data_IF_346748515252
#
_entry.id   IF_346748515252
#
_cell.length_a   1.000
_cell.length_b   1.000
_cell.length_c   1.000
_cell.angle_alpha   90.00
_cell.angle_beta   90.00
_cell.angle_gamma   90.00
#
_symmetry.space_group_name_H-M   'P 1'
#
loop_
_entity.id
_entity.type
_entity.pdbx_description
1 polymer ?
#
# COMPACT_ATOMS: atom_id res chain seq x y z
N UNK A 1 6.77 10.58 2.84
CA UNK A 1 5.62 10.34 3.53
C UNK A 1 5.03 8.95 2.89
N UNK A 2 4.23 9.13 2.20
CA UNK A 2 3.58 7.67 1.50
C UNK A 2 4.72 6.40 1.05
N UNK A 3 5.45 6.67 0.45
CA UNK A 3 7.01 6.12 0.45
C UNK A 3 7.33 5.78 1.79
N UNK A 4 7.82 6.51 2.97
CA UNK A 4 7.46 5.87 3.92
C UNK A 4 6.89 5.00 4.81
N UNK A 5 5.60 5.23 4.54
CA UNK A 5 3.93 4.37 4.85
C UNK A 5 4.54 2.65 5.04
N UNK A 6 4.54 2.99 3.32
CA UNK A 6 4.75 1.50 2.40
C UNK A 6 5.96 0.96 2.83
N UNK A 7 6.90 1.47 3.21
CA UNK A 7 8.33 0.88 3.81
C UNK A 7 7.69 0.52 4.82
N UNK A 8 6.86 1.13 6.17
CA UNK A 8 6.96 0.64 6.98
C UNK A 8 5.71 -0.72 7.24
N UNK A 9 4.66 -0.77 6.22
CA UNK A 9 4.14 -1.42 6.52
C UNK A 9 4.70 -2.71 5.91
N UNK A 10 5.49 -2.95 4.24
CA UNK A 10 6.24 -4.00 3.93
C UNK A 10 6.88 -4.47 4.95
N UNK A 11 7.73 -3.56 5.81
CA UNK A 11 8.55 -4.31 6.59
C UNK A 11 8.18 -4.82 8.17
N UNK A 12 6.78 -4.80 8.21
CA UNK A 12 6.33 -5.74 8.95
C UNK A 12 6.43 -7.33 8.93
N UNK A 13 6.69 -7.69 7.32
CA UNK A 13 6.20 -8.85 7.04
C UNK A 13 7.87 -9.51 5.91
N UNK A 14 8.86 -8.26 5.73
CA UNK A 14 9.83 -8.62 4.98
C UNK A 14 10.99 -8.99 5.45
N UNK A 15 12.20 -9.87 5.57
CA UNK A 15 13.08 -9.74 5.49
C UNK A 15 13.97 -8.41 6.25
N UNK A 16 14.56 -8.55 7.17
CA UNK A 16 15.60 -7.24 7.72
C UNK A 16 16.40 -7.05 6.69
N UNK A 17 16.27 -5.44 6.49
CA UNK A 17 17.46 -5.39 4.76
C UNK A 17 17.08 -5.28 4.06
N UNK A 18 16.13 -5.97 3.36
CA UNK A 18 15.49 -6.11 2.09
C UNK A 18 14.93 -5.09 1.39
N UNK A 19 13.58 -4.57 2.52
CA UNK A 19 13.49 -3.33 2.14
C UNK A 19 13.80 -2.14 0.95
N UNK A 20 13.84 -1.77 0.48
CA UNK A 20 14.24 -0.67 -0.59
C UNK A 20 13.34 -0.11 -1.62
N UNK A 21 14.15 1.08 -2.22
CA UNK A 21 12.94 1.98 -3.51
C UNK A 21 13.98 2.47 -4.29
N UNK A 22 13.76 1.04 -4.88
CA UNK A 22 14.71 1.28 -6.63
C UNK A 22 14.59 2.06 -7.16
N UNK A 23 12.83 2.87 -7.40
CA UNK A 23 12.78 3.61 -8.00
C UNK A 23 12.04 4.96 -7.40
N UNK A 24 12.08 6.09 -7.40
CA UNK A 24 11.69 7.25 -6.68
C UNK A 24 10.88 8.50 -6.75
N UNK A 25 9.70 8.78 -7.10
CA UNK A 25 9.37 10.17 -7.85
C UNK A 25 9.63 9.94 -9.51
N UNK A 26 9.26 8.84 -10.06
CA UNK A 26 9.08 8.41 -11.15
C UNK A 26 8.00 9.29 -11.99
N UNK A 27 7.56 10.22 -12.66
CA UNK A 27 6.86 11.03 -13.81
C UNK A 27 5.74 10.18 -14.98
N UNK A 28 5.34 9.10 -14.76
CA UNK A 28 4.44 8.44 -16.06
C UNK A 28 3.32 8.90 -16.55
N UNK A 29 3.53 9.64 -17.91
CA UNK A 29 2.22 9.47 -18.80
C UNK A 29 0.98 8.42 -18.87
N UNK A 30 -0.49 8.92 -17.92
CA UNK A 30 -0.95 8.04 -18.80
C UNK A 30 -2.03 8.87 -19.46
N UNK A 31 -3.09 8.27 -20.28
CA UNK A 31 -4.18 8.94 -20.91
C UNK A 31 -4.68 10.45 -20.97
N UNK A 32 -4.88 10.76 -19.46
CA UNK A 32 -5.76 11.21 -19.08
C UNK A 32 -4.67 12.44 -18.03
N UNK A 33 -3.67 12.54 -17.41
CA UNK A 33 -3.07 12.45 -16.46
C UNK A 33 -1.30 12.45 -16.64
N UNK A 34 -0.29 13.02 -15.74
CA UNK A 34 0.86 12.44 -15.62
C UNK A 34 0.49 12.45 -13.64
N UNK A 35 0.98 11.16 -13.69
CA UNK A 35 1.22 10.98 -12.41
C UNK A 35 2.82 10.58 -11.61
N UNK A 36 2.81 10.76 -10.71
CA UNK A 36 3.96 10.30 -9.95
C UNK A 36 4.04 8.66 -8.93
N UNK A 37 4.89 8.67 -9.36
CA UNK A 37 5.00 6.52 -8.70
C UNK A 37 6.21 6.40 -8.13
N UNK A 38 6.15 5.98 -6.81
CA UNK A 38 7.61 4.89 -6.54
C UNK A 38 7.22 3.48 -6.30
N UNK A 39 8.53 2.73 -6.30
CA UNK A 39 8.12 1.49 -6.26
C UNK A 39 9.71 1.29 -5.02
N UNK A 40 8.31 0.17 -4.21
CA UNK A 40 9.31 -0.20 -3.02
C UNK A 40 9.07 -1.90 -2.94
N UNK A 41 9.99 -2.09 -2.69
CA UNK A 41 10.61 -3.92 -2.54
C UNK A 41 10.53 -4.16 -1.67
N UNK A 42 10.62 -5.56 -1.03
CA UNK A 42 11.39 -6.31 0.19
C UNK A 42 10.92 -7.85 -0.30
N UNK A 43 11.84 -8.63 0.29
CA UNK A 43 11.74 -10.32 0.07
C UNK A 43 11.03 -10.49 1.05
N UNK A 44 9.67 -11.79 1.11
CA UNK A 44 9.02 -12.32 2.46
C UNK A 44 8.71 -13.81 2.34
N UNK A 45 8.56 -14.57 3.06
CA UNK A 45 8.41 -15.51 3.16
C UNK A 45 6.91 -15.77 4.07
N UNK A 46 6.37 -14.53 3.88
CA UNK A 46 4.89 -14.29 5.12
C UNK A 46 3.63 -15.24 4.17
N UNK A 47 2.77 -15.98 4.53
CA UNK A 47 1.71 -15.98 3.92
C UNK A 47 0.80 -14.92 3.61
N UNK A 48 0.08 -15.35 2.36
CA UNK A 48 -0.59 -14.31 1.73
C UNK A 48 -1.25 -13.65 2.61
N UNK A 49 -2.26 -13.96 3.54
CA UNK A 49 -2.92 -13.64 4.15
C UNK A 49 -2.49 -12.42 5.23
N UNK A 50 -0.79 -12.54 5.81
CA UNK A 50 -0.15 -11.85 6.48
C UNK A 50 0.53 -10.36 5.76
N UNK A 51 0.52 -10.92 4.29
CA UNK A 51 0.94 -9.68 3.32
C UNK A 51 -0.05 -8.76 3.38
N UNK A 52 -1.61 -9.44 3.33
CA UNK A 52 -2.48 -8.41 3.09
C UNK A 52 -3.30 -7.66 4.35
N UNK A 53 -2.76 -8.58 5.89
CA UNK A 53 -3.27 -7.82 7.05
C UNK A 53 -1.90 -6.23 7.03
N UNK A 54 -1.12 -6.70 6.50
CA UNK A 54 0.01 -5.42 6.96
C UNK A 54 -0.18 -4.58 6.42
N UNK A 55 -0.65 -4.45 4.29
CA UNK A 55 -1.05 -4.20 3.76
C UNK A 55 -2.02 -3.01 3.36
N UNK A 56 -3.23 -3.94 4.22
CA UNK A 56 -4.32 -3.40 3.22
C UNK A 56 -5.42 -2.45 4.80
N UNK A 57 -5.73 -1.00 4.58
CA UNK A 57 -6.08 -0.70 3.43
C UNK A 57 -4.90 -0.08 2.59
N UNK A 58 -4.28 0.55 1.33
CA UNK A 58 -3.28 0.40 1.41
C UNK A 58 -2.89 2.24 1.53
N UNK A 59 -1.50 2.34 1.90
CA UNK A 59 -1.01 3.85 2.34
C UNK A 59 -1.49 5.18 1.49
N UNK A 60 -1.60 4.71 -0.40
CA UNK A 60 -1.59 5.80 -0.99
C UNK A 60 -2.69 6.32 -0.61
N UNK A 61 -4.12 6.22 -0.11
CA UNK A 61 -5.66 6.07 -0.09
C UNK A 61 -6.13 6.56 1.17
N UNK A 62 -4.75 6.22 2.24
CA UNK A 62 -5.35 6.87 3.53
C UNK A 62 -4.40 8.51 4.31
N UNK A 63 -3.78 7.75 3.98
CA UNK A 63 -2.76 8.94 5.05
C UNK A 63 -2.13 8.71 6.75
N UNK A 64 -0.85 9.48 6.64
CA UNK A 64 -0.19 9.26 7.83
C UNK A 64 -0.73 10.05 9.30
N UNK A 65 -0.52 9.39 10.20
CA UNK A 65 -1.00 7.62 10.55
C UNK A 65 -1.70 7.42 10.17
N UNK A 66 -1.89 6.05 9.90
CA UNK A 66 -3.04 5.23 9.05
C UNK A 66 -3.70 5.21 9.83
N UNK A 67 -3.81 4.76 11.13
CA UNK A 67 -4.87 4.51 12.08
C UNK A 67 -6.22 5.85 12.37
N UNK A 68 -5.26 6.51 12.77
CA UNK A 68 -6.10 7.88 13.10
C UNK A 68 -6.43 8.61 11.86
N UNK A 69 -5.57 8.62 10.31
CA UNK A 69 -6.54 8.95 9.43
C UNK A 69 -7.64 8.36 9.11
N UNK A 70 -7.43 6.99 8.77
CA UNK A 70 -9.14 6.02 8.96
C UNK A 70 -10.35 6.86 9.77
N UNK A 71 -9.61 6.76 10.90
CA UNK A 71 -10.96 7.35 11.79
C UNK A 71 -11.36 9.20 11.42
N UNK A 72 -10.25 9.94 10.85
CA UNK A 72 -10.78 11.44 10.49
C UNK A 72 -11.63 10.81 9.08
N UNK A 73 -11.59 9.99 8.15
CA UNK A 73 -11.66 9.66 6.96
C UNK A 73 -13.82 9.40 7.13
N UNK A 74 -13.62 8.00 8.48
CA UNK A 74 -15.11 7.50 8.38
C UNK A 74 -15.51 8.50 9.36
N UNK A 75 -14.75 9.33 9.68
CA UNK A 75 -15.95 11.08 10.50
C UNK A 75 -16.64 11.84 9.43
N UNK A 76 -15.49 11.70 8.48
CA UNK A 76 -16.08 13.25 7.71
C UNK A 76 -16.86 12.72 6.38
N UNK A 77 -16.60 11.77 6.05
CA UNK A 77 -17.24 11.25 4.59
C UNK A 77 -18.81 10.56 5.24
N UNK A 78 -19.57 10.94 4.36
CA UNK A 78 -20.87 10.50 5.16
C UNK A 78 -21.69 9.15 4.59
N UNK A 79 -20.76 8.34 4.22
CA UNK A 79 -20.90 7.08 3.29
C UNK A 79 -19.48 6.28 3.31
N UNK A 80 -19.42 5.01 3.87
CA UNK A 80 -18.36 3.61 3.66
C UNK A 80 -17.97 3.69 2.11
N UNK A 81 -16.74 3.45 2.38
CA UNK A 81 -16.26 3.66 0.60
C UNK A 81 -16.46 2.26 0.25
N UNK A 82 -16.89 1.00 1.31
CA UNK A 82 -17.37 -0.39 0.13
C UNK A 82 -16.05 -0.89 -0.37
N UNK A 83 -16.06 -1.30 -1.81
CA UNK A 83 -15.05 -1.14 -2.78
C UNK A 83 -14.55 -0.44 -3.15
N UNK A 84 -14.66 1.08 -3.29
CA UNK A 84 -13.87 2.42 -3.49
C UNK A 84 -12.54 2.08 -2.60
N UNK A 85 -11.28 2.28 -3.40
CA UNK A 85 -9.69 2.25 -2.36
C UNK A 85 -9.76 1.10 -1.83
N UNK A 86 -10.55 -0.24 -2.03
CA UNK A 86 -10.41 -1.43 -1.58
C UNK A 86 -9.06 -1.78 -2.79
N UNK A 87 -8.83 -3.72 -2.70
CA UNK A 87 -8.24 -4.13 -3.47
C UNK A 87 -8.95 -5.29 -4.56
N UNK A 88 -9.07 -5.54 -5.55
CA UNK A 88 -9.14 -6.94 -6.49
C UNK A 88 -8.02 -7.37 -7.05
N UNK A 89 -7.96 -8.45 -6.91
CA UNK A 89 -6.88 -9.17 -7.73
C UNK A 89 -7.06 -10.85 -7.71
N UNK A 90 -6.09 -12.11 -7.37
CA UNK A 90 -6.42 -13.35 -7.37
C UNK A 90 -4.99 -14.15 -7.15
N UNK A 91 -5.13 -15.24 -6.30
CA UNK A 91 -4.07 -15.73 -5.62
C UNK A 91 -3.95 -16.93 -6.04
N UNK A 92 -3.06 -17.40 -6.69
CA UNK A 92 -2.82 -18.40 -7.51
C UNK A 92 -2.08 -19.85 -6.45
N UNK A 93 -1.69 -20.73 -6.77
CA UNK A 93 -1.17 -21.66 -6.28
C UNK A 93 0.66 -21.31 -6.30
N UNK A 94 0.83 -21.81 -5.27
CA UNK A 94 2.71 -21.19 -4.64
C UNK A 94 2.76 -20.14 -4.12
N UNK A 95 1.84 -19.03 -4.28
CA UNK A 95 1.84 -17.38 -3.97
C UNK A 95 2.27 -16.68 -4.96
N UNK A 96 1.67 -17.19 -6.54
CA UNK A 96 2.13 -15.80 -7.04
C UNK A 96 0.48 -15.38 -7.85
#
# INVERSE_FOLDING_TARGET
MIVDMIRNDIGRVCEIGSVCVPQLFEVEQYPTLWQMTSTVVGETRAPVANIMEALFPCSSITGAPKVSTMQIIADLESQPRNVYTGCIGYIAPNRN
#
